data_IF_382750737377
#
_entry.id   IF_382750737377
#
_cell.length_a   1.000
_cell.length_b   1.000
_cell.length_c   1.000
_cell.angle_alpha   90.00
_cell.angle_beta   90.00
_cell.angle_gamma   90.00
#
_symmetry.space_group_name_H-M   'P 1'
#
loop_
_entity.id
_entity.type
_entity.pdbx_description
1 polymer ?
#
# COMPACT_ATOMS: atom_id res chain seq x y z
N UNK A 1 28.94 -83.33 0.25
CA UNK A 1 27.63 -82.49 0.92
C UNK A 1 27.76 -81.46 2.21
N UNK A 2 27.68 -80.52 1.71
CA UNK A 2 27.71 -79.40 2.40
C UNK A 2 26.35 -78.80 2.78
N UNK A 3 26.24 -78.41 4.25
CA UNK A 3 24.81 -78.25 4.63
C UNK A 3 24.71 -76.59 4.64
N UNK A 4 24.99 -75.65 3.57
CA UNK A 4 24.53 -74.29 4.18
C UNK A 4 23.19 -73.72 4.66
N UNK A 5 23.79 -73.28 5.96
CA UNK A 5 23.09 -72.64 7.42
C UNK A 5 22.47 -71.61 6.39
N UNK A 6 20.81 -71.39 6.69
CA UNK A 6 19.98 -70.31 6.13
C UNK A 6 20.18 -69.57 7.91
N UNK A 7 21.04 -68.54 8.03
CA UNK A 7 20.84 -67.18 8.50
C UNK A 7 19.27 -66.51 8.68
N UNK A 8 18.76 -66.53 9.70
CA UNK A 8 17.54 -66.16 9.89
C UNK A 8 17.71 -64.40 9.89
N UNK A 9 16.88 -63.83 8.99
CA UNK A 9 16.39 -62.22 9.28
C UNK A 9 15.59 -62.39 10.34
N UNK A 10 16.61 -61.23 11.09
CA UNK A 10 16.09 -60.60 12.50
C UNK A 10 14.89 -59.81 11.91
N UNK A 11 13.88 -59.79 11.91
CA UNK A 11 12.77 -58.81 11.61
C UNK A 11 12.80 -57.58 12.93
N UNK A 12 12.76 -56.35 12.96
CA UNK A 12 12.98 -55.35 13.71
C UNK A 12 11.99 -55.63 14.79
N UNK A 13 12.07 -55.17 15.89
CA UNK A 13 11.02 -55.31 17.02
C UNK A 13 9.63 -54.20 16.79
N UNK A 14 8.79 -54.21 16.85
CA UNK A 14 7.99 -52.63 16.37
C UNK A 14 7.94 -52.19 17.37
N UNK A 15 9.10 -52.30 18.64
CA UNK A 15 9.37 -50.68 19.22
C UNK A 15 10.51 -50.04 18.84
N UNK A 16 11.11 -50.82 18.15
CA UNK A 16 12.27 -50.08 17.45
C UNK A 16 11.39 -49.13 16.05
N UNK A 17 10.76 -49.89 15.57
CA UNK A 17 9.47 -49.49 14.48
C UNK A 17 9.26 -47.81 14.69
N UNK A 18 8.51 -47.78 16.04
CA UNK A 18 7.80 -46.74 16.38
C UNK A 18 8.63 -45.96 16.82
N UNK A 19 9.87 -45.86 17.48
CA UNK A 19 10.81 -44.75 17.84
C UNK A 19 11.39 -44.40 16.64
N UNK A 20 11.76 -45.10 15.39
CA UNK A 20 12.07 -44.76 14.07
C UNK A 20 10.92 -43.65 13.84
N UNK A 21 9.63 -44.14 13.49
CA UNK A 21 8.67 -43.45 13.02
C UNK A 21 8.16 -42.05 13.92
N UNK A 22 8.64 -41.93 15.06
CA UNK A 22 8.08 -40.85 16.04
C UNK A 22 9.59 -39.96 15.85
N UNK A 23 10.51 -39.95 15.42
CA UNK A 23 11.78 -39.26 14.93
C UNK A 23 11.27 -38.75 13.44
N UNK A 24 11.29 -39.49 12.51
CA UNK A 24 11.00 -39.03 11.48
C UNK A 24 9.66 -38.28 11.46
N UNK A 25 8.73 -38.60 12.30
CA UNK A 25 7.54 -37.49 12.34
C UNK A 25 7.67 -36.20 12.49
N UNK A 26 8.54 -36.49 13.67
CA UNK A 26 9.21 -34.87 14.41
C UNK A 26 9.95 -34.12 13.29
N UNK A 27 10.76 -34.61 12.83
CA UNK A 27 11.45 -33.67 11.44
C UNK A 27 10.91 -33.37 10.37
N UNK A 28 9.79 -33.86 9.73
CA UNK A 28 8.44 -33.89 8.78
C UNK A 28 7.12 -33.15 9.29
N UNK A 29 7.03 -32.62 10.81
CA UNK A 29 6.03 -31.78 11.24
C UNK A 29 6.83 -30.08 11.28
N UNK A 30 8.37 -30.27 11.14
CA UNK A 30 9.05 -28.70 11.27
C UNK A 30 9.04 -28.33 9.51
N UNK A 31 9.06 -29.15 8.82
CA UNK A 31 9.04 -28.29 7.01
C UNK A 31 7.51 -28.45 6.44
N UNK A 32 6.61 -28.12 7.71
CA UNK A 32 5.36 -27.40 7.16
C UNK A 32 5.83 -25.70 6.97
N UNK A 33 6.71 -25.37 5.90
CA UNK A 33 7.05 -24.44 5.12
C UNK A 33 5.64 -23.65 5.65
N UNK A 34 5.28 -22.43 6.45
CA UNK A 34 4.25 -21.64 6.23
C UNK A 34 4.73 -21.15 4.74
N UNK A 35 3.54 -21.38 3.71
CA UNK A 35 3.92 -20.96 2.63
C UNK A 35 4.18 -19.46 2.63
N UNK A 36 5.45 -19.03 2.26
CA UNK A 36 6.00 -17.71 2.23
C UNK A 36 5.60 -17.10 0.97
N UNK A 37 4.10 -16.37 1.27
CA UNK A 37 3.94 -15.44 0.48
C UNK A 37 4.92 -14.74 -0.23
N UNK A 38 5.71 -14.86 -1.01
CA UNK A 38 6.76 -14.52 -1.62
C UNK A 38 5.73 -12.90 -2.11
N UNK A 39 5.63 -11.86 -1.03
CA UNK A 39 5.57 -10.63 -1.44
C UNK A 39 6.20 -9.96 -2.36
N UNK A 40 5.83 -9.38 -3.43
CA UNK A 40 6.71 -8.78 -4.86
C UNK A 40 7.17 -7.58 -3.56
N UNK A 41 9.12 -7.47 -4.39
CA UNK A 41 9.32 -6.31 -3.87
C UNK A 41 8.31 -4.57 -3.48
N UNK A 42 8.31 -3.80 -2.33
CA UNK A 42 7.09 -3.17 -2.46
C UNK A 42 7.01 -2.18 -3.87
N UNK A 43 5.69 -1.89 -4.47
CA UNK A 43 5.83 -0.90 -5.10
C UNK A 43 5.51 0.44 -3.94
N UNK A 44 6.40 1.02 -4.87
CA UNK A 44 6.65 2.79 -4.18
C UNK A 44 6.33 3.83 -5.70
N UNK A 45 5.45 4.09 -5.12
CA UNK A 45 4.38 5.78 -5.37
C UNK A 45 4.85 6.92 -5.21
N UNK A 46 5.39 7.36 -6.32
CA UNK A 46 5.97 8.87 -5.90
C UNK A 46 4.19 10.29 -6.06
N UNK A 47 4.66 10.89 -5.21
CA UNK A 47 3.55 11.98 -4.56
C UNK A 47 4.08 12.77 -4.42
N UNK A 48 3.83 13.95 -4.61
CA UNK A 48 4.67 15.38 -4.42
C UNK A 48 3.49 16.02 -3.51
N UNK A 49 3.70 17.18 -2.90
CA UNK A 49 2.32 17.77 -2.15
C UNK A 49 2.74 19.37 -2.50
N UNK A 50 1.63 19.75 -2.02
CA UNK A 50 1.91 21.57 -2.66
C UNK A 50 2.15 22.41 -1.63
N UNK A 51 2.53 21.64 -0.22
CA UNK A 51 2.85 22.61 1.40
C UNK A 51 4.51 21.89 1.34
N UNK A 52 5.30 23.09 2.07
CA UNK A 52 6.36 22.20 2.65
C UNK A 52 6.82 21.24 3.73
N UNK A 53 7.66 20.73 3.54
CA UNK A 53 8.00 19.88 4.78
C UNK A 53 8.18 20.72 6.32
N UNK A 54 7.85 19.85 7.58
CA UNK A 54 7.87 20.45 8.89
C UNK A 54 6.85 20.92 9.68
N UNK A 55 6.26 21.83 10.05
CA UNK A 55 4.94 21.77 10.42
C UNK A 55 3.85 22.33 9.84
N UNK A 56 3.24 21.67 8.83
CA UNK A 56 2.32 22.11 7.99
C UNK A 56 1.41 20.81 7.72
N UNK A 57 0.10 21.23 8.34
CA UNK A 57 -0.90 20.54 8.85
C UNK A 57 -1.37 19.29 7.41
N UNK A 58 -1.47 20.02 6.13
CA UNK A 58 -1.61 19.66 4.84
C UNK A 58 -0.62 18.53 4.75
N UNK A 59 0.79 18.62 4.95
CA UNK A 59 1.60 18.14 4.52
C UNK A 59 1.91 16.54 5.75
N UNK A 60 1.30 16.73 6.53
CA UNK A 60 1.33 15.76 7.82
C UNK A 60 0.06 15.35 7.34
N UNK A 61 -0.87 15.58 7.31
CA UNK A 61 -2.26 14.58 6.90
C UNK A 61 -1.61 14.15 5.49
N UNK A 62 -0.76 14.50 4.38
CA UNK A 62 -0.12 13.79 3.57
C UNK A 62 0.72 12.28 3.79
N UNK A 63 1.30 12.90 4.86
CA UNK A 63 2.29 11.47 5.81
C UNK A 63 1.23 10.68 6.24
N UNK A 64 0.43 11.12 6.74
CA UNK A 64 -0.58 9.87 7.77
C UNK A 64 -1.20 9.13 6.70
N UNK A 65 -1.40 9.94 5.57
CA UNK A 65 -2.12 8.76 4.25
C UNK A 65 -1.25 8.06 3.89
N UNK A 66 0.06 8.34 4.07
CA UNK A 66 0.67 7.58 3.37
C UNK A 66 1.22 6.12 4.09
N UNK A 67 1.48 6.63 5.37
CA UNK A 67 2.13 5.52 6.65
C UNK A 67 0.55 4.20 6.39
N UNK A 68 -0.90 5.15 6.32
CA UNK A 68 -2.58 4.25 6.20
C UNK A 68 -2.22 3.23 5.74
N UNK A 69 -1.52 3.88 4.08
CA UNK A 69 -1.69 3.00 2.90
C UNK A 69 -0.47 1.92 3.01
N UNK A 70 0.29 2.40 3.63
CA UNK A 70 1.69 1.19 3.80
C UNK A 70 1.26 0.24 5.13
N UNK A 71 0.29 0.59 5.95
CA UNK A 71 -0.20 -0.71 6.97
C UNK A 71 -1.30 -0.87 6.55
N UNK A 72 -1.96 -0.72 5.63
CA UNK A 72 -3.17 -1.63 4.88
C UNK A 72 -2.70 -2.43 4.13
N UNK A 73 -1.67 -1.41 3.39
CA UNK A 73 -1.34 -2.97 2.33
C UNK A 73 -0.23 -3.78 2.76
N UNK A 74 0.08 -4.18 4.04
CA UNK A 74 0.97 -4.83 4.86
C UNK A 74 2.58 -4.31 4.24
N UNK A 75 2.72 -3.45 4.11
CA UNK A 75 3.75 -3.06 3.14
C UNK A 75 4.24 -2.91 2.01
N UNK A 76 3.38 -3.69 1.07
CA UNK A 76 3.20 -3.51 -0.44
C UNK A 76 3.23 -2.81 -1.05
N UNK A 77 3.00 -1.85 -0.87
CA UNK A 77 2.74 -0.02 -1.31
C UNK A 77 2.72 0.94 -0.63
N UNK A 78 3.80 1.62 -0.75
CA UNK A 78 4.74 2.70 0.14
C UNK A 78 4.20 4.33 -1.28
N UNK A 79 4.23 5.00 -0.27
CA UNK A 79 4.35 6.75 -0.88
C UNK A 79 5.37 6.96 -0.44
N UNK A 80 6.19 7.70 -1.65
CA UNK A 80 7.72 8.84 -1.46
C UNK A 80 6.71 9.30 -1.71
N UNK A 81 6.34 10.26 -0.58
CA UNK A 81 5.62 11.77 -0.29
C UNK A 81 6.93 12.77 0.02
N UNK A 82 7.22 13.66 -1.13
CA UNK A 82 7.92 14.43 -1.98
C UNK A 82 7.12 15.75 -0.93
N UNK A 83 7.63 17.17 -0.52
CA UNK A 83 7.19 18.62 -0.06
C UNK A 83 7.21 19.23 -1.80
N UNK A 84 6.52 20.50 -1.29
CA UNK A 84 6.36 21.51 -2.36
C UNK A 84 8.04 21.96 -3.41
N UNK A 85 7.64 21.68 -4.57
CA UNK A 85 8.78 22.06 -5.77
C UNK A 85 10.08 21.16 -5.61
N UNK A 86 10.05 20.14 -5.06
CA UNK A 86 10.88 18.77 -5.11
C UNK A 86 11.01 18.16 -6.12
N UNK A 87 9.82 18.00 -6.90
CA UNK A 87 10.23 17.64 -8.41
C UNK A 87 9.64 18.57 -9.69
N UNK A 88 8.39 19.11 -9.66
CA UNK A 88 7.73 19.86 -10.21
C UNK A 88 7.15 21.16 -9.40
N UNK A 89 6.62 22.41 -10.06
CA UNK A 89 6.23 23.32 -9.26
C UNK A 89 4.61 23.41 -9.05
N UNK A 90 3.97 23.86 -8.16
CA UNK A 90 2.92 23.67 -7.20
C UNK A 90 1.50 23.73 -8.78
N UNK A 91 1.70 24.64 -9.48
CA UNK A 91 0.65 24.74 -10.59
C UNK A 91 0.96 23.67 -11.58
N UNK A 92 1.78 22.61 -11.84
CA UNK A 92 2.11 22.09 -12.83
C UNK A 92 1.96 20.37 -12.14
N UNK A 93 1.95 20.33 -10.57
CA UNK A 93 1.48 18.60 -10.18
C UNK A 93 0.36 18.33 -10.68
N UNK A 94 -0.65 18.51 -11.34
CA UNK A 94 -1.43 17.83 -12.16
C UNK A 94 -1.41 17.16 -13.30
N UNK A 95 -0.53 17.99 -13.96
CA UNK A 95 0.29 18.01 -15.45
C UNK A 95 1.33 16.86 -15.30
N UNK A 96 1.67 16.67 -14.08
CA UNK A 96 2.86 15.86 -13.73
C UNK A 96 2.17 14.41 -13.68
N UNK A 97 1.24 14.57 -12.82
CA UNK A 97 0.39 13.18 -12.83
C UNK A 97 -0.12 12.49 -14.24
N UNK A 98 -0.97 13.46 -14.58
CA UNK A 98 -1.39 13.41 -15.85
C UNK A 98 -0.06 12.89 -16.86
N UNK A 99 1.02 13.03 -17.00
CA UNK A 99 2.00 12.09 -17.94
C UNK A 99 2.44 11.53 -17.29
N UNK A 100 2.51 10.83 -15.95
CA UNK A 100 3.22 9.71 -15.59
C UNK A 100 4.45 10.19 -14.96
N UNK A 101 4.95 11.37 -14.33
CA UNK A 101 6.38 12.30 -13.95
C UNK A 101 6.15 11.75 -12.84
N UNK A 102 4.55 11.81 -12.21
CA UNK A 102 4.44 11.55 -10.69
C UNK A 102 3.20 10.55 -10.77
N UNK A 103 2.87 9.67 -9.53
CA UNK A 103 2.43 8.85 -9.56
C UNK A 103 0.95 9.47 -8.87
N UNK A 104 0.97 10.37 -7.70
CA UNK A 104 0.06 10.83 -7.29
C UNK A 104 0.16 12.39 -6.83
N UNK A 105 -0.44 13.44 -7.10
CA UNK A 105 -0.64 14.37 -6.51
C UNK A 105 -1.00 15.10 -5.03
N UNK A 106 -1.06 15.83 -3.72
CA UNK A 106 -1.52 16.24 -2.87
C UNK A 106 -1.52 17.74 -2.78
N UNK A 107 -2.89 18.36 -3.78
CA UNK A 107 -2.65 19.75 -4.16
C UNK A 107 -4.22 20.36 -4.02
N UNK A 108 -4.61 21.56 -4.36
CA UNK A 108 -5.99 22.01 -4.57
C UNK A 108 -6.17 21.98 -5.66
N UNK A 109 -7.27 22.04 -6.00
CA UNK A 109 -7.60 22.48 -7.51
C UNK A 109 -7.60 23.41 -7.72
N UNK A 110 -7.79 25.25 -7.00
CA UNK A 110 -7.78 26.05 -6.96
C UNK A 110 -6.49 26.55 -8.06
N UNK A 111 -5.06 26.20 -7.85
CA UNK A 111 -4.11 26.15 -8.58
C UNK A 111 -4.04 26.03 -10.12
N UNK A 112 -5.07 25.48 -10.36
CA UNK A 112 -5.47 25.35 -12.00
C UNK A 112 -6.16 26.52 -12.38
N UNK A 113 -6.13 27.42 -12.32
CA UNK A 113 -7.27 28.62 -12.02
C UNK A 113 -6.70 28.92 -13.90
N UNK A 114 -5.53 29.32 -14.02
CA UNK A 114 -4.94 29.70 -14.76
C UNK A 114 -5.22 28.89 -16.39
N UNK A 115 -5.54 27.74 -16.00
CA UNK A 115 -5.85 26.40 -17.33
C UNK A 115 -7.16 26.47 -17.34
N UNK A 116 -8.08 26.54 -16.33
CA UNK A 116 -9.94 26.45 -15.78
C UNK A 116 -9.77 26.97 -14.37
N UNK A 117 -10.82 27.84 -15.06
CA UNK A 117 -11.12 29.22 -13.53
C UNK A 117 -12.08 28.43 -12.59
N UNK A 118 -13.03 27.16 -13.18
CA UNK A 118 -14.40 26.33 -13.00
C UNK A 118 -13.23 25.63 -11.25
N UNK A 119 -12.39 25.05 -11.90
CA UNK A 119 -11.46 24.25 -11.12
C UNK A 119 -11.24 25.40 -9.99
N UNK A 120 -11.04 26.24 -9.60
CA UNK A 120 -10.75 27.00 -8.45
C UNK A 120 -12.15 27.11 -7.91
N UNK A 121 -13.18 27.21 -7.54
CA UNK A 121 -14.52 26.98 -7.60
C UNK A 121 -14.82 25.75 -6.84
N UNK A 122 -14.28 24.56 -7.50
CA UNK A 122 -14.43 23.41 -6.01
C UNK A 122 -12.75 23.19 -5.39
N UNK A 123 -11.82 24.20 -5.39
CA UNK A 123 -10.65 24.17 -4.36
C UNK A 123 -10.79 24.34 -3.24
N UNK A 124 -11.17 26.15 -3.80
CA UNK A 124 -11.21 27.26 -2.55
C UNK A 124 -12.46 28.17 -2.99
N UNK A 125 -13.47 27.82 -3.86
CA UNK A 125 -14.60 28.70 -4.42
C UNK A 125 -15.04 29.32 -2.72
N UNK A 126 -16.26 30.04 -3.37
CA UNK A 126 -17.14 30.96 -1.99
C UNK A 126 -18.24 29.62 -1.64
N UNK A 127 -17.74 29.65 -0.83
CA UNK A 127 -18.78 28.37 0.12
C UNK A 127 -20.37 29.05 0.71
N UNK A 128 -20.72 30.68 -0.05
CA UNK A 128 -21.89 30.91 0.65
C UNK A 128 -22.54 31.02 1.83
N UNK A 129 -21.79 31.02 2.65
CA UNK A 129 -21.86 30.84 4.22
C UNK A 129 -22.17 29.22 4.45
N UNK A 130 -21.57 28.25 3.47
CA UNK A 130 -21.74 26.78 4.22
C UNK A 130 -20.42 26.50 5.27
N UNK A 131 -20.87 25.47 5.89
CA UNK A 131 -19.66 25.13 6.84
C UNK A 131 -19.02 23.83 5.56
N UNK A 132 -17.98 23.48 5.86
CA UNK A 132 -16.88 22.24 5.37
C UNK A 132 -17.83 20.72 5.11
N UNK A 133 -18.47 20.52 6.31
CA UNK A 133 -19.33 19.45 6.64
C UNK A 133 -20.45 19.72 5.03
N UNK A 134 -21.28 21.32 5.32
CA UNK A 134 -21.99 21.19 4.04
C UNK A 134 -21.47 21.31 2.98
N UNK A 135 -20.71 21.88 2.51
CA UNK A 135 -20.41 21.66 0.98
C UNK A 135 -19.64 20.03 1.11
N UNK A 136 -18.88 19.18 1.61
CA UNK A 136 -19.10 18.01 1.83
C UNK A 136 -19.84 17.37 1.08
N UNK A 137 -21.22 17.60 1.69
CA UNK A 137 -22.42 16.99 1.81
C UNK A 137 -23.21 17.22 0.39
N UNK A 138 -23.20 18.36 -0.06
CA UNK A 138 -23.44 19.15 -0.97
C UNK A 138 -22.47 18.38 -2.56
N UNK A 139 -21.49 18.16 -2.06
CA UNK A 139 -20.61 17.26 -3.05
C UNK A 139 -20.60 15.78 -3.61
N UNK A 140 -21.50 15.22 -1.82
CA UNK A 140 -21.95 13.98 -2.36
C UNK A 140 -23.31 13.48 -2.63
N UNK A 141 -24.31 14.59 -2.15
CA UNK A 141 -25.42 14.10 -2.42
C UNK A 141 -25.84 15.36 -2.85
N UNK A 142 -25.69 16.73 -3.20
CA UNK A 142 -26.42 17.73 -3.96
C UNK A 142 -25.72 18.23 -5.57
N UNK A 143 -24.98 17.03 -5.74
CA UNK A 143 -24.46 17.13 -7.14
C UNK A 143 -23.46 17.65 -7.75
N UNK A 144 -22.78 18.39 -6.57
CA UNK A 144 -21.44 19.04 -6.75
C UNK A 144 -20.28 18.00 -7.61
N UNK A 145 -20.54 16.40 -7.29
CA UNK A 145 -19.44 15.82 -7.95
C UNK A 145 -19.56 15.51 -9.18
N UNK A 146 -21.09 15.65 -9.85
CA UNK A 146 -21.40 15.58 -11.20
C UNK A 146 -21.26 16.64 -11.92
N UNK A 147 -21.04 17.45 -11.35
CA UNK A 147 -20.47 19.24 -11.48
C UNK A 147 -18.68 19.03 -12.10
N UNK A 148 -18.04 18.43 -11.23
CA UNK A 148 -16.72 18.38 -10.78
C UNK A 148 -16.20 17.77 -12.13
N UNK A 149 -16.67 16.28 -12.42
CA UNK A 149 -16.41 15.35 -13.21
C UNK A 149 -16.95 15.51 -14.87
#
# INVERSE_FOLDING_TARGET
MSKKTIKGVKTPSRRKFFKAAAATGAAAAATVAMPNIAFGAPKTLKMQAAWPSGANIFFEMAGDYAKMVSDMSGGELKIDLQPVGSVVKTGEIGQAVSSGVLDMGHWVTAYWYGKNAAASLFGTGPSYGMSSQEVMGWMEYGGGRKLYN
#
